data_IF_001627557773
#
_entry.id   IF_001627557773
#
_cell.length_a   1.000
_cell.length_b   1.000
_cell.length_c   1.000
_cell.angle_alpha   90.00
_cell.angle_beta   90.00
_cell.angle_gamma   90.00
#
_symmetry.space_group_name_H-M   'P 1'
#
loop_
_entity.id
_entity.type
_entity.pdbx_description
1 polymer ?
#
# COMPACT_ATOMS: atom_id res chain seq x y z
N UNK A 1 -47.23 23.36 -21.75
CA UNK A 1 -47.17 22.61 -20.75
C UNK A 1 -46.11 21.51 -21.64
N UNK A 2 -45.54 21.18 -22.10
CA UNK A 2 -44.99 20.32 -22.96
C UNK A 2 -43.37 20.13 -22.78
N UNK A 3 -42.67 21.90 -22.08
CA UNK A 3 -41.52 22.17 -21.59
C UNK A 3 -41.23 21.74 -20.09
N UNK A 4 -42.44 21.67 -19.73
CA UNK A 4 -42.36 21.89 -17.97
C UNK A 4 -42.12 19.91 -17.54
N UNK A 5 -42.93 19.05 -18.64
CA UNK A 5 -42.69 17.98 -18.46
C UNK A 5 -41.02 17.60 -19.04
N UNK A 6 -40.64 17.94 -20.10
CA UNK A 6 -38.75 18.02 -20.67
C UNK A 6 -38.15 18.48 -19.41
N UNK A 7 -38.32 19.72 -18.53
CA UNK A 7 -37.24 20.25 -17.62
C UNK A 7 -37.41 19.49 -16.57
N UNK A 8 -38.56 18.84 -15.79
CA UNK A 8 -38.69 17.61 -14.96
C UNK A 8 -38.36 16.79 -15.01
N UNK A 9 -37.95 15.89 -16.43
CA UNK A 9 -36.91 14.56 -16.89
C UNK A 9 -35.51 14.89 -17.27
N UNK A 10 -35.35 16.14 -16.84
CA UNK A 10 -33.96 16.19 -16.96
C UNK A 10 -33.63 16.52 -15.79
N UNK A 11 -34.18 17.30 -14.65
CA UNK A 11 -33.62 17.32 -13.41
C UNK A 11 -33.66 15.13 -12.79
N UNK A 12 -34.63 14.86 -13.23
CA UNK A 12 -34.47 13.33 -12.98
C UNK A 12 -33.03 12.22 -13.36
N UNK A 13 -32.52 13.10 -14.27
CA UNK A 13 -31.70 12.35 -14.94
C UNK A 13 -30.18 12.91 -14.57
N UNK A 14 -29.98 13.33 -13.41
CA UNK A 14 -28.85 14.62 -12.78
C UNK A 14 -28.57 13.70 -11.37
N UNK A 15 -29.51 12.84 -10.90
CA UNK A 15 -29.41 12.59 -9.90
C UNK A 15 -28.51 11.00 -10.02
N UNK A 16 -27.11 11.17 -10.14
CA UNK A 16 -26.21 10.49 -10.17
C UNK A 16 -25.41 10.06 -8.64
N UNK A 17 -26.63 9.38 -7.88
CA UNK A 17 -25.50 8.16 -6.92
C UNK A 17 -24.50 9.00 -6.32
N UNK A 18 -24.86 9.56 -5.51
CA UNK A 18 -24.10 9.67 -3.83
C UNK A 18 -25.43 10.00 -2.43
N UNK A 19 -25.72 8.65 -2.16
CA UNK A 19 -26.51 8.47 -1.07
C UNK A 19 -26.04 9.05 0.07
N UNK A 20 -26.20 10.33 0.94
CA UNK A 20 -25.79 10.63 2.36
C UNK A 20 -26.17 9.94 3.56
N UNK A 21 -26.46 9.31 3.39
CA UNK A 21 -27.23 8.15 4.35
C UNK A 21 -26.41 7.04 4.68
N UNK A 22 -25.85 6.40 3.34
CA UNK A 22 -24.94 5.34 3.52
C UNK A 22 -24.02 5.33 2.74
N UNK A 23 -23.45 6.33 2.26
CA UNK A 23 -21.84 6.80 2.08
C UNK A 23 -21.03 7.89 2.95
N UNK A 24 -20.03 8.63 3.07
CA UNK A 24 -19.22 9.29 3.44
C UNK A 24 -18.40 9.77 2.83
N UNK A 25 -18.31 11.29 2.33
CA UNK A 25 -16.83 11.54 1.56
C UNK A 25 -15.34 11.95 2.96
N UNK A 26 -14.69 10.94 2.62
CA UNK A 26 -13.20 11.21 3.67
C UNK A 26 -12.36 11.20 2.80
N UNK A 27 -11.46 12.51 3.09
CA UNK A 27 -9.98 12.80 2.41
C UNK A 27 -8.95 11.94 3.12
N UNK A 28 -8.28 11.15 2.03
CA UNK A 28 -7.55 10.14 2.25
C UNK A 28 -5.79 11.31 1.73
N UNK A 29 -5.11 11.26 2.82
CA UNK A 29 -3.82 12.15 2.94
C UNK A 29 -2.38 11.02 2.92
N UNK A 30 -1.64 11.33 1.92
CA UNK A 30 -0.23 10.85 1.68
C UNK A 30 0.67 11.61 2.88
N UNK A 31 0.90 11.22 3.62
CA UNK A 31 2.04 12.83 4.60
C UNK A 31 3.41 12.24 3.80
N UNK A 32 4.05 10.95 4.45
CA UNK A 32 5.20 10.76 4.35
C UNK A 32 5.53 10.49 2.52
N UNK A 33 7.05 11.65 2.61
CA UNK A 33 7.61 11.43 1.36
C UNK A 33 8.23 10.36 1.39
N UNK A 34 8.23 9.58 0.26
CA UNK A 34 8.68 8.36 -0.82
C UNK A 34 10.43 8.82 -0.92
N UNK A 35 11.27 7.72 -0.08
CA UNK A 35 12.97 7.98 -0.39
C UNK A 35 13.51 8.65 -1.82
N UNK A 36 12.64 8.39 -2.58
CA UNK A 36 13.45 8.49 -4.24
C UNK A 36 12.79 9.38 -4.41
N UNK A 37 11.89 10.16 -3.72
CA UNK A 37 11.33 11.77 -4.08
C UNK A 37 12.22 12.07 -3.85
N UNK A 38 12.69 12.41 -2.22
CA UNK A 38 13.72 13.14 -1.75
C UNK A 38 14.87 13.24 -2.17
N UNK A 39 15.67 12.29 -2.74
CA UNK A 39 16.77 11.92 -3.39
C UNK A 39 16.68 12.82 -4.86
N UNK A 40 15.58 12.24 -5.63
CA UNK A 40 15.74 12.94 -6.88
C UNK A 40 14.86 14.42 -6.71
N UNK A 41 14.51 14.81 -5.78
CA UNK A 41 13.71 16.03 -6.04
C UNK A 41 12.64 15.99 -7.44
N UNK A 42 12.16 14.69 -7.70
CA UNK A 42 10.95 14.42 -8.68
C UNK A 42 9.57 13.95 -8.07
N UNK A 43 8.60 14.55 -8.53
CA UNK A 43 7.57 14.14 -7.96
C UNK A 43 7.17 12.82 -8.61
N UNK A 44 6.83 11.56 -7.66
CA UNK A 44 6.21 10.30 -8.04
C UNK A 44 4.71 10.74 -7.82
N UNK A 45 4.11 10.29 -8.76
CA UNK A 45 3.05 9.72 -9.43
C UNK A 45 2.62 8.65 -8.02
N UNK A 46 0.98 8.31 -8.20
CA UNK A 46 0.62 7.44 -7.66
C UNK A 46 -1.15 6.58 -8.07
N UNK A 47 -0.70 5.48 -7.88
CA UNK A 47 -1.93 4.51 -8.13
C UNK A 47 -2.64 4.21 -6.78
N UNK A 48 -3.91 5.27 -6.68
CA UNK A 48 -4.58 5.07 -5.69
C UNK A 48 -5.78 3.63 -5.70
N UNK A 49 -5.63 2.48 -5.01
CA UNK A 49 -6.44 1.25 -4.99
C UNK A 49 -7.41 1.02 -4.18
N UNK A 50 -8.39 1.40 -4.07
CA UNK A 50 -9.48 0.55 -2.46
C UNK A 50 -11.08 -0.18 -3.77
N UNK A 51 -12.07 -0.64 -2.95
CA UNK A 51 -13.05 -1.24 -2.94
C UNK A 51 -13.70 0.13 -2.63
N UNK A 52 -14.92 0.69 -3.66
CA UNK A 52 -15.69 1.34 -3.67
C UNK A 52 -17.12 1.27 -3.10
N UNK A 53 -18.05 2.04 -2.99
CA UNK A 53 -19.52 1.58 -2.49
C UNK A 53 -20.01 0.63 -3.01
N UNK A 54 -19.62 0.30 -4.68
CA UNK A 54 -20.59 -0.85 -4.84
C UNK A 54 -20.46 -2.11 -4.57
N UNK A 55 -18.40 -2.15 -4.15
CA UNK A 55 -17.86 -3.66 -3.61
C UNK A 55 -16.68 -3.82 -4.91
N UNK A 56 -17.34 -2.88 -5.61
CA UNK A 56 -15.50 -2.37 -7.14
C UNK A 56 -14.58 -1.88 -6.57
N UNK A 57 -13.44 -2.60 -7.20
CA UNK A 57 -12.27 -2.11 -7.01
C UNK A 57 -11.59 -1.41 -7.58
N UNK A 58 -11.58 -0.30 -7.46
CA UNK A 58 -10.96 1.34 -8.46
C UNK A 58 -9.59 1.67 -8.14
N UNK A 59 -9.27 2.04 -9.23
CA UNK A 59 -8.00 2.32 -9.42
C UNK A 59 -8.23 3.91 -9.89
N UNK A 60 -7.43 4.60 -9.18
CA UNK A 60 -7.29 5.93 -9.26
C UNK A 60 -5.98 6.57 -9.73
N UNK A 61 -4.96 7.06 -10.80
CA UNK A 61 -4.53 7.59 -10.88
C UNK A 61 -4.02 9.45 -9.97
N UNK A 62 -3.34 9.37 -9.54
CA UNK A 62 -2.79 10.92 -8.65
C UNK A 62 -1.81 10.87 -9.05
N UNK A 63 -1.49 12.38 -10.38
CA UNK A 63 -0.57 13.03 -10.37
C UNK A 63 0.58 13.29 -9.41
N UNK A 64 1.60 13.68 -10.05
CA UNK A 64 2.49 14.31 -9.74
C UNK A 64 2.66 14.75 -8.81
N UNK A 65 3.30 14.31 -7.06
CA UNK A 65 3.01 15.57 -6.11
C UNK A 65 1.92 15.57 -5.78
N UNK A 66 0.72 15.05 -5.92
CA UNK A 66 -0.82 15.13 -5.66
C UNK A 66 -0.62 14.22 -4.54
N UNK A 67 -0.80 14.58 -3.43
CA UNK A 67 -0.30 13.56 -1.73
C UNK A 67 -2.33 13.79 -1.43
N UNK A 68 -3.31 13.99 -1.95
CA UNK A 68 -4.42 13.84 -1.40
C UNK A 68 -5.52 13.68 -2.27
N UNK A 69 -6.88 12.65 -1.74
CA UNK A 69 -7.94 12.34 -2.50
C UNK A 69 -9.09 12.54 -1.52
N UNK A 70 -10.00 12.65 -2.25
CA UNK A 70 -11.44 12.52 -1.44
C UNK A 70 -12.00 11.42 -2.25
N UNK A 71 -12.52 10.46 -1.70
CA UNK A 71 -13.01 9.52 -2.15
C UNK A 71 -14.44 9.28 -1.42
N UNK A 72 -15.71 8.99 -1.90
CA UNK A 72 -16.59 7.96 -1.48
C UNK A 72 -17.01 6.63 -0.66
N UNK A 73 -17.06 6.21 0.67
CA UNK A 73 -16.99 5.14 0.92
C UNK A 73 -18.17 4.85 1.83
N UNK A 74 -18.58 3.56 1.88
CA UNK A 74 -19.25 3.11 3.26
C UNK A 74 -19.42 3.42 4.09
N UNK A 75 -20.50 3.96 4.97
CA UNK A 75 -20.00 4.60 6.52
C UNK A 75 -20.10 3.19 7.43
N UNK A 76 -20.97 1.61 7.52
CA UNK A 76 -21.37 0.62 8.23
C UNK A 76 -20.15 -0.25 8.14
N UNK A 77 -18.95 0.03 7.31
CA UNK A 77 -17.83 -1.34 7.31
C UNK A 77 -16.81 -0.76 7.07
N UNK A 78 -15.58 -1.37 6.82
CA UNK A 78 -13.96 -0.90 7.20
C UNK A 78 -14.19 -0.68 4.99
N UNK A 79 -12.92 -0.16 4.88
CA UNK A 79 -12.65 0.58 3.59
C UNK A 79 -11.19 0.29 3.82
N UNK A 80 -10.51 -0.47 2.86
CA UNK A 80 -8.93 -0.74 2.87
C UNK A 80 -8.71 0.40 1.56
N UNK A 81 -7.65 1.43 1.51
CA UNK A 81 -7.20 1.92 0.90
C UNK A 81 -4.91 1.74 0.63
N UNK A 82 -4.96 1.53 -0.83
CA UNK A 82 -3.02 1.53 -0.82
C UNK A 82 -3.13 2.19 -2.01
N UNK A 83 -1.95 3.45 -1.82
CA UNK A 83 -1.30 3.60 -2.83
C UNK A 83 -0.13 3.57 -2.98
N UNK A 84 -0.39 2.55 -4.70
CA UNK A 84 1.69 2.17 -4.94
C UNK A 84 2.32 3.39 -5.53
N UNK A 85 3.04 3.61 -5.13
CA UNK A 85 4.23 4.84 -5.57
C UNK A 85 4.40 4.02 -7.29
N UNK A 86 4.39 4.51 -8.54
CA UNK A 86 4.93 4.70 -9.93
C UNK A 86 4.20 2.61 -10.35
N UNK A 87 3.06 2.47 -9.71
CA UNK A 87 2.03 1.61 -9.59
C UNK A 87 2.27 0.25 -8.86
N UNK A 88 3.81 0.08 -8.15
CA UNK A 88 4.72 -0.83 -7.84
C UNK A 88 5.33 -0.65 -7.37
N UNK A 89 5.93 0.01 -6.43
CA UNK A 89 6.67 0.29 -5.72
C UNK A 89 6.06 0.30 -4.19
N UNK A 90 6.43 -0.10 -3.14
CA UNK A 90 6.19 -0.33 -1.56
C UNK A 90 5.11 0.48 -1.51
N UNK A 91 3.76 0.31 -1.11
CA UNK A 91 2.79 0.79 -1.00
C UNK A 91 2.64 1.88 0.65
N UNK A 92 1.94 2.48 0.08
CA UNK A 92 1.29 3.23 1.60
C UNK A 92 -0.02 2.56 2.01
N UNK A 93 -0.52 2.28 2.97
CA UNK A 93 -1.80 1.64 3.09
C UNK A 93 -2.39 2.58 4.18
N UNK A 94 -3.92 2.14 4.27
CA UNK A 94 -4.90 3.01 5.34
C UNK A 94 -6.40 2.35 5.47
N UNK A 95 -6.94 2.69 6.60
CA UNK A 95 -7.84 2.30 6.76
C UNK A 95 -9.29 2.95 7.10
N UNK A 96 -10.29 3.05 6.69
CA UNK A 96 -11.34 3.91 7.13
C UNK A 96 -12.23 2.68 7.95
N UNK A 97 -13.00 3.04 8.79
CA UNK A 97 -13.89 2.27 9.74
C UNK A 97 -15.03 3.28 9.94
N UNK A 98 -16.29 2.58 10.63
CA UNK A 98 -16.85 3.11 11.65
C UNK A 98 -16.45 4.23 13.29
N UNK A 99 -16.13 5.44 13.20
CA UNK A 99 -15.70 6.19 14.36
C UNK A 99 -14.11 6.59 13.95
N UNK A 100 -13.63 6.10 12.96
CA UNK A 100 -12.24 6.58 12.48
C UNK A 100 -12.15 7.92 12.35
N UNK A 101 -11.55 8.37 12.58
CA UNK A 101 -11.06 10.28 12.25
C UNK A 101 -10.73 10.50 10.85
N UNK A 102 -10.98 11.58 10.63
CA UNK A 102 -10.07 12.03 9.23
C UNK A 102 -9.62 13.19 9.31
N UNK A 103 -8.19 13.10 8.56
CA UNK A 103 -8.22 12.43 6.98
C UNK A 103 -8.03 11.07 7.61
N UNK A 104 -7.81 10.28 6.42
CA UNK A 104 -7.09 9.59 6.51
C UNK A 104 -6.05 9.05 6.32
N UNK A 105 -5.26 8.94 6.90
CA UNK A 105 -3.36 8.71 6.65
C UNK A 105 -2.53 7.79 5.73
N UNK A 106 -2.36 7.63 5.01
CA UNK A 106 -2.00 6.14 4.65
C UNK A 106 -0.36 6.83 5.06
N UNK A 107 0.35 5.41 5.60
CA UNK A 107 1.70 5.18 5.63
C UNK A 107 2.17 4.00 5.05
N UNK A 108 3.43 3.92 5.10
CA UNK A 108 4.01 2.68 4.62
C UNK A 108 4.12 1.47 5.43
N UNK A 109 3.73 2.06 7.01
CA UNK A 109 4.02 0.62 8.01
C UNK A 109 2.66 -0.38 7.77
N UNK A 110 1.69 0.18 6.89
CA UNK A 110 -0.12 -0.02 7.21
C UNK A 110 -0.17 -0.65 5.61
N UNK A 111 1.31 0.01 4.54
CA UNK A 111 1.19 -0.85 3.44
C UNK A 111 1.21 -2.18 3.20
N UNK A 112 1.87 -2.79 2.91
CA UNK A 112 1.53 -4.40 3.07
C UNK A 112 0.81 -4.84 3.79
N UNK A 113 -0.20 -4.76 4.99
CA UNK A 113 -1.38 -5.37 5.00
C UNK A 113 -1.92 -4.36 4.42
N UNK A 114 -2.24 -3.50 4.48
CA UNK A 114 -3.54 -2.79 3.25
C UNK A 114 -3.42 -3.63 1.82
N UNK A 115 -2.33 -3.84 1.03
CA UNK A 115 -2.26 -4.67 -0.17
C UNK A 115 -2.86 -5.94 -0.22
N UNK A 116 -2.31 -6.56 0.96
CA UNK A 116 -2.80 -8.30 1.09
C UNK A 116 -4.54 -8.17 1.75
N UNK A 117 -5.14 -7.06 2.03
CA UNK A 117 -6.00 -7.21 2.38
C UNK A 117 -7.07 -6.86 0.73
N UNK A 118 -6.47 -5.81 0.52
CA UNK A 118 -7.03 -5.71 -0.88
C UNK A 118 -7.24 -6.86 -2.22
N UNK A 119 -6.00 -7.74 -1.96
CA UNK A 119 -5.74 -8.77 -2.74
C UNK A 119 -6.80 -10.19 -2.24
N UNK A 120 -6.91 -10.19 -0.84
CA UNK A 120 -7.89 -11.22 -0.15
C UNK A 120 -9.44 -10.75 -0.55
N UNK A 121 -9.40 -9.66 -0.58
CA UNK A 121 -11.22 -8.91 -0.98
C UNK A 121 -12.22 -9.57 -1.73
N UNK A 122 -11.24 -9.64 -2.88
CA UNK A 122 -12.45 -10.69 -4.02
C UNK A 122 -12.71 -11.89 -3.42
N UNK A 123 -12.26 -12.66 -2.58
CA UNK A 123 -12.22 -13.98 -2.20
C UNK A 123 -13.44 -14.00 -1.11
N UNK A 124 -13.26 -12.83 -0.29
CA UNK A 124 -13.92 -13.03 1.02
C UNK A 124 -14.29 -11.28 1.50
N UNK A 125 -15.03 -10.45 0.43
CA UNK A 125 -15.56 -8.67 1.05
C UNK A 125 -16.10 -9.02 2.26
N UNK A 126 -16.53 -9.59 2.58
CA UNK A 126 -17.76 -9.73 3.69
C UNK A 126 -17.10 -10.07 4.80
N UNK A 127 -15.68 -10.81 5.00
CA UNK A 127 -14.97 -11.03 6.31
C UNK A 127 -14.07 -9.92 6.37
N UNK A 128 -13.39 -9.03 5.22
CA UNK A 128 -12.59 -8.04 5.54
C UNK A 128 -13.59 -6.71 5.95
N UNK A 129 -14.58 -6.58 5.57
CA UNK A 129 -15.77 -5.13 5.65
C UNK A 129 -16.02 -5.03 7.13
N UNK A 130 -15.78 -6.44 7.81
CA UNK A 130 -16.22 -6.12 8.88
C UNK A 130 -15.32 -6.65 10.21
N UNK A 131 -13.75 -6.53 9.63
CA UNK A 131 -12.84 -6.68 10.57
C UNK A 131 -12.56 -5.15 10.76
N UNK A 132 -11.96 -5.50 12.53
CA UNK A 132 -11.74 -4.50 13.69
C UNK A 132 -10.58 -3.16 12.93
N UNK A 133 -11.09 -2.35 12.42
CA UNK A 133 -10.23 -1.30 12.19
C UNK A 133 -9.25 -0.73 12.89
N UNK A 134 -9.53 -0.78 14.15
CA UNK A 134 -8.77 -0.06 15.24
C UNK A 134 -7.61 -0.98 15.68
N UNK A 135 -8.04 -2.42 15.53
CA UNK A 135 -7.05 -3.21 15.87
C UNK A 135 -5.95 -3.81 14.77
N UNK A 136 -6.36 -4.00 13.59
CA UNK A 136 -5.52 -3.88 12.42
C UNK A 136 -4.63 -2.89 11.94
N UNK A 137 -4.62 -1.28 12.40
CA UNK A 137 -4.10 -0.27 12.66
C UNK A 137 -2.74 -0.88 13.75
N UNK A 138 -3.38 -1.32 14.64
CA UNK A 138 -2.47 -1.70 16.14
C UNK A 138 -1.71 -2.83 15.89
N UNK A 139 -1.68 -4.00 14.52
CA UNK A 139 -0.82 -4.79 14.29
C UNK A 139 -0.35 -4.48 12.69
N UNK A 140 -0.79 -3.91 11.96
CA UNK A 140 -0.11 -3.33 10.67
C UNK A 140 1.49 -3.14 10.81
N UNK A 141 1.95 -2.76 12.17
CA UNK A 141 3.82 -2.74 12.21
C UNK A 141 4.44 -4.17 11.96
N UNK A 142 3.72 -5.11 12.10
CA UNK A 142 4.41 -6.72 12.61
C UNK A 142 4.21 -7.63 10.97
N UNK A 143 2.92 -6.76 10.42
CA UNK A 143 2.83 -7.90 8.81
C UNK A 143 3.95 -7.83 8.19
N UNK A 144 5.06 -7.43 8.07
CA UNK A 144 6.14 -7.78 7.10
C UNK A 144 7.17 -8.98 7.56
N UNK A 145 6.95 -9.28 9.30
CA UNK A 145 7.40 -10.49 9.25
C UNK A 145 6.44 -11.65 9.42
N UNK A 146 5.31 -11.78 8.88
CA UNK A 146 4.47 -12.38 8.99
C UNK A 146 4.41 -13.48 7.73
N UNK A 147 4.01 -15.13 7.88
CA UNK A 147 3.83 -15.93 7.19
C UNK A 147 2.15 -15.39 6.56
N UNK A 148 2.12 -14.13 5.82
CA UNK A 148 1.07 -14.14 4.70
C UNK A 148 0.23 -14.80 4.10
N UNK A 149 0.39 -15.86 3.77
CA UNK A 149 -0.46 -17.15 3.87
C UNK A 149 -1.13 -17.47 4.64
N UNK A 150 -0.40 -17.88 6.06
CA UNK A 150 -0.73 -18.24 7.62
C UNK A 150 -1.94 -17.05 7.98
N UNK A 151 -1.55 -16.23 7.88
CA UNK A 151 -1.89 -14.92 8.57
C UNK A 151 -3.51 -14.48 7.72
N UNK A 152 -3.30 -14.59 6.52
CA UNK A 152 -4.47 -14.24 5.64
C UNK A 152 -5.76 -15.76 6.11
N UNK A 153 -5.37 -16.97 5.72
CA UNK A 153 -6.02 -18.06 6.27
C UNK A 153 -6.71 -17.77 7.80
N UNK A 154 -5.90 -17.34 8.74
CA UNK A 154 -6.28 -17.05 10.29
C UNK A 154 -7.18 -15.91 10.20
N UNK A 155 -7.11 -14.84 9.56
CA UNK A 155 -7.69 -13.60 9.48
C UNK A 155 -9.48 -14.30 9.03
N UNK A 156 -9.08 -14.96 7.37
CA UNK A 156 -10.31 -15.48 6.93
C UNK A 156 -10.73 -16.37 7.51
N UNK A 157 -10.64 -16.91 8.60
CA UNK A 157 -11.33 -17.84 9.28
C UNK A 157 -11.90 -16.93 10.75
N UNK A 158 -11.42 -15.96 11.10
CA UNK A 158 -11.64 -15.09 12.37
C UNK A 158 -10.89 -15.72 13.69
N UNK A 159 -9.92 -16.41 13.03
CA UNK A 159 -9.43 -17.29 14.23
C UNK A 159 -7.75 -16.43 14.48
N UNK A 160 -7.60 -15.25 14.45
CA UNK A 160 -7.29 -14.31 14.52
C UNK A 160 -6.87 -13.83 16.12
N UNK A 161 -6.87 -14.15 16.94
CA UNK A 161 -6.19 -13.84 18.28
C UNK A 161 -4.97 -13.02 18.53
N UNK A 162 -4.93 -12.06 19.44
CA UNK A 162 -3.80 -10.92 19.89
C UNK A 162 -2.49 -12.18 20.18
N UNK A 163 -2.50 -13.24 20.36
CA UNK A 163 -1.42 -14.09 20.89
C UNK A 163 -0.72 -14.69 19.33
N UNK A 164 -1.74 -14.70 18.44
CA UNK A 164 -1.51 -15.76 17.02
C UNK A 164 -0.77 -15.48 16.03
N UNK A 165 0.20 -14.09 15.70
CA UNK A 165 1.03 -13.96 14.13
C UNK A 165 2.80 -14.38 15.18
N UNK A 166 2.56 -16.04 14.50
CA UNK A 166 4.71 -16.32 14.47
C UNK A 166 4.78 -15.25 13.38
N UNK A 167 6.17 -14.26 13.97
CA UNK A 167 6.88 -13.54 13.23
C UNK A 167 8.03 -14.59 12.93
N UNK A 168 8.25 -14.19 11.51
CA UNK A 168 9.49 -14.86 11.17
C UNK A 168 10.31 -14.20 11.28
N UNK A 169 11.87 -14.58 11.70
CA UNK A 169 12.94 -13.93 11.86
C UNK A 169 13.53 -13.37 10.51
N UNK A 170 13.76 -11.91 10.52
CA UNK A 170 14.58 -11.39 9.13
C UNK A 170 15.65 -12.10 8.44
N UNK A 171 16.14 -11.95 7.67
CA UNK A 171 17.15 -13.00 6.99
C UNK A 171 18.03 -12.14 6.71
N UNK A 172 19.05 -12.39 7.07
CA UNK A 172 20.59 -11.76 7.09
C UNK A 172 21.09 -11.94 5.52
N UNK A 173 21.65 -11.17 5.22
CA UNK A 173 22.00 -11.36 3.23
C UNK A 173 22.86 -10.45 3.34
N UNK A 174 24.11 -11.18 2.53
CA UNK A 174 25.29 -10.20 2.27
C UNK A 174 25.01 -9.89 0.65
N UNK A 175 24.98 -8.60 0.18
CA UNK A 175 24.83 -8.45 -0.75
C UNK A 175 26.48 -7.78 -1.01
N UNK A 176 27.09 -8.27 -2.61
CA UNK A 176 28.09 -8.62 -3.23
C UNK A 176 28.28 -8.03 -4.56
N UNK A 177 29.23 -7.35 -5.57
CA UNK A 177 29.25 -7.35 -6.76
C UNK A 177 28.52 -6.56 -7.41
N UNK A 178 28.34 -5.84 -6.68
CA UNK A 178 27.06 -4.05 -7.09
C UNK A 178 27.66 -3.09 -7.58
N UNK A 179 27.31 -2.59 -8.73
CA UNK A 179 27.60 -1.13 -9.08
C UNK A 179 27.85 -0.05 -8.28
N UNK A 180 28.91 0.26 -8.04
CA UNK A 180 29.02 1.81 -6.69
C UNK A 180 28.34 2.44 -6.79
N UNK A 181 28.11 3.54 -5.62
CA UNK A 181 27.33 4.46 -5.82
C UNK A 181 26.14 4.46 -4.31
N UNK A 182 25.82 5.29 -4.12
CA UNK A 182 24.49 5.37 -3.33
C UNK A 182 23.31 4.57 -3.91
N UNK A 183 22.62 3.41 -2.84
CA UNK A 183 21.37 2.62 -3.08
C UNK A 183 20.58 3.33 -2.27
N UNK A 184 19.43 3.60 -2.51
CA UNK A 184 18.75 4.43 -1.66
C UNK A 184 17.31 3.06 -1.51
N UNK A 185 16.46 2.61 -0.32
CA UNK A 185 16.09 1.69 -0.40
C UNK A 185 14.08 2.90 -0.81
N UNK A 186 13.38 1.73 -1.25
CA UNK A 186 12.43 2.15 -1.32
C UNK A 186 11.32 2.68 0.05
N UNK A 187 11.71 2.12 1.06
CA UNK A 187 10.96 1.77 2.30
C UNK A 187 11.68 3.07 3.19
N UNK A 188 11.14 3.67 3.78
CA UNK A 188 11.46 4.92 4.54
C UNK A 188 12.23 4.34 6.03
N UNK A 189 11.65 3.18 6.67
CA UNK A 189 12.33 2.88 7.72
C UNK A 189 13.78 1.56 7.71
N UNK A 190 13.84 1.62 6.25
CA UNK A 190 14.95 0.02 6.09
C UNK A 190 16.29 0.90 5.32
N UNK A 191 16.97 0.80 5.70
CA UNK A 191 18.74 0.97 5.29
C UNK A 191 19.01 1.66 3.94
N UNK A 192 19.22 2.44 3.90
CA UNK A 192 19.83 2.87 2.62
C UNK A 192 21.33 2.59 2.80
N UNK A 193 22.27 2.41 1.78
CA UNK A 193 23.45 2.01 1.87
C UNK A 193 24.66 2.94 0.86
N UNK A 194 25.64 3.43 0.96
CA UNK A 194 26.92 3.16 -0.02
C UNK A 194 27.42 2.02 -0.30
N UNK A 195 27.90 1.47 -1.63
CA UNK A 195 28.39 0.14 -1.99
C UNK A 195 29.84 1.39 -2.68
N UNK A 196 30.84 0.47 -2.32
CA UNK A 196 32.43 0.67 -2.95
C UNK A 196 32.63 -0.62 -3.73
N UNK A 197 33.71 -0.22 -4.36
CA UNK A 197 34.06 -1.11 -5.31
C UNK A 197 34.70 -2.77 -4.41
N UNK A 198 34.72 -4.23 -4.53
CA UNK A 198 34.76 -5.27 -3.72
C UNK A 198 34.23 -5.40 -2.25
N UNK A 199 33.66 -4.20 -2.10
CA UNK A 199 32.67 -4.47 -0.61
C UNK A 199 31.42 -5.16 -0.84
N UNK A 200 31.54 -5.22 0.80
CA UNK A 200 30.13 -6.70 0.77
C UNK A 200 28.96 -6.08 1.95
N UNK A 201 27.65 -5.48 1.75
CA UNK A 201 26.89 -5.06 2.29
C UNK A 201 26.15 -6.25 3.43
N UNK A 202 26.31 -6.08 4.38
CA UNK A 202 25.12 -6.96 5.13
C UNK A 202 23.30 -6.15 4.94
N UNK A 203 22.60 -6.47 4.76
CA UNK A 203 21.33 -6.29 4.93
C UNK A 203 19.97 -7.38 5.55
N UNK A 204 19.07 -6.72 6.28
CA UNK A 204 18.07 -7.62 6.99
C UNK A 204 17.09 -7.67 6.11
N UNK A 205 16.72 -8.86 5.52
CA UNK A 205 15.53 -8.66 4.54
C UNK A 205 13.97 -9.33 5.44
N UNK A 206 12.91 -8.54 5.16
CA UNK A 206 11.48 -8.51 6.14
C UNK A 206 10.93 -8.81 5.03
N UNK A 207 11.32 -10.26 4.41
CA UNK A 207 10.75 -10.86 3.22
C UNK A 207 9.65 -10.69 2.00
N UNK A 208 9.79 -11.38 1.09
CA UNK A 208 8.74 -10.24 -0.17
C UNK A 208 10.06 -9.67 -0.91
N UNK A 209 9.29 -8.48 -1.70
CA UNK A 209 10.04 -7.81 -3.02
C UNK A 209 10.40 -6.59 -1.85
N UNK A 210 12.11 -5.71 -1.87
CA UNK A 210 12.61 -4.91 -1.45
C UNK A 210 13.39 -4.04 -2.34
N UNK A 211 13.23 -2.85 -2.82
CA UNK A 211 13.86 -2.14 -3.66
C UNK A 211 15.08 -1.48 -3.09
N UNK A 212 16.04 -1.01 -3.96
CA UNK A 212 16.99 -0.04 -3.79
C UNK A 212 16.85 0.69 -5.09
N UNK A 213 17.49 1.96 -5.70
CA UNK A 213 17.38 2.83 -6.29
C UNK A 213 18.85 2.99 -6.03
N UNK A 214 20.13 3.46 -7.53
CA UNK A 214 21.57 3.78 -7.44
C UNK A 214 21.05 4.90 -8.65
N UNK A 215 20.76 6.31 -8.17
CA UNK A 215 20.29 7.38 -8.95
C UNK A 215 21.55 7.49 -9.92
N UNK A 216 22.68 7.24 -9.71
CA UNK A 216 24.41 7.41 -10.76
C UNK A 216 24.06 6.51 -11.76
N UNK A 217 23.59 5.38 -11.34
CA UNK A 217 24.22 4.35 -12.58
C UNK A 217 22.44 4.26 -13.53
N UNK A 218 21.64 4.74 -12.93
CA UNK A 218 20.08 4.18 -13.04
C UNK A 218 19.82 3.05 -13.14
N UNK A 219 20.10 2.63 -11.58
CA UNK A 219 19.36 1.39 -11.92
C UNK A 219 19.10 1.03 -10.55
N UNK A 220 17.93 -0.37 -10.74
CA UNK A 220 17.61 -0.62 -9.35
C UNK A 220 17.41 -1.89 -9.47
N UNK A 221 18.19 -2.60 -7.83
CA UNK A 221 18.04 -3.68 -7.34
C UNK A 221 16.94 -3.94 -6.61
N UNK A 222 16.50 -5.09 -7.03
CA UNK A 222 15.50 -5.79 -6.40
C UNK A 222 15.80 -7.12 -6.17
N UNK A 223 15.49 -7.73 -4.51
CA UNK A 223 15.54 -8.49 -3.37
C UNK A 223 14.51 -9.34 -3.26
N UNK A 224 14.48 -10.38 -2.99
CA UNK A 224 13.38 -10.72 -3.01
C UNK A 224 13.61 -11.99 -1.79
N UNK A 225 13.63 -11.77 -0.94
CA UNK A 225 13.69 -12.45 0.04
C UNK A 225 12.30 -13.79 0.83
N UNK A 226 12.29 -15.17 0.70
CA UNK A 226 11.35 -16.29 1.26
C UNK A 226 11.81 -16.52 2.35
N UNK A 227 10.97 -15.79 3.49
CA UNK A 227 11.16 -15.92 5.04
C UNK A 227 11.29 -17.25 5.43
N UNK A 228 10.18 -18.08 4.65
CA UNK A 228 9.77 -19.81 5.41
C UNK A 228 10.42 -20.43 4.66
N UNK A 229 11.09 -20.27 3.46
CA UNK A 229 11.95 -21.29 2.95
C UNK A 229 13.95 -20.81 3.29
N UNK A 230 14.32 -19.26 3.83
CA UNK A 230 15.45 -18.69 4.39
C UNK A 230 16.17 -18.65 2.94
N UNK A 231 15.39 -18.45 2.12
CA UNK A 231 16.15 -18.06 0.81
C UNK A 231 15.91 -16.35 -0.14
N UNK A 232 16.71 -16.30 -0.87
CA UNK A 232 16.63 -15.19 -1.33
C UNK A 232 17.42 -14.94 -2.59
N UNK A 233 16.85 -13.94 -3.83
CA UNK A 233 17.21 -14.05 -4.99
C UNK A 233 17.14 -12.56 -5.22
N UNK A 234 18.40 -11.74 -6.23
CA UNK A 234 18.63 -10.33 -6.38
C UNK A 234 18.36 -10.19 -7.73
N UNK A 235 18.24 -9.45 -8.34
CA UNK A 235 18.10 -9.31 -9.76
C UNK A 235 18.33 -7.48 -9.63
N UNK A 236 18.79 -7.07 -10.90
CA UNK A 236 19.75 -5.65 -11.40
C UNK A 236 19.02 -5.17 -12.40
N UNK A 237 17.86 -4.32 -12.72
CA UNK A 237 17.59 -3.69 -13.65
C UNK A 237 18.02 -2.16 -14.19
N UNK A 238 17.31 -1.40 -14.79
CA UNK A 238 17.22 0.00 -15.33
C UNK A 238 16.06 0.67 -14.04
N UNK A 239 16.50 1.78 -13.64
CA UNK A 239 15.45 2.38 -12.60
C UNK A 239 14.33 2.51 -13.77
N UNK A 240 13.18 2.05 -12.73
CA UNK A 240 11.82 3.15 -13.02
C UNK A 240 12.03 4.33 -14.26
N UNK A 241 11.23 4.84 -15.28
CA UNK A 241 11.43 6.19 -15.66
C UNK A 241 9.96 7.08 -15.29
N UNK A 242 10.50 8.24 -14.33
CA UNK A 242 9.65 8.99 -13.65
C UNK A 242 9.97 10.11 -14.28
#
# INVERSE_FOLDING_TARGET
MKWFVCFALLALCISCEFNPLSERQVEIVITEEHPWKKVSHRPLWHTLVYYDASGDLKHVHLEGGTTKATIAVRRDRLTVFCAYPLSSLFPYGGFFYPGCRTPIVLDQKQGRLASLLLDAYPHNAQAIENLNGEALVAMACDVALLDTSKFLVDLLNGTVDQESPILLPKLAITLADLPAGYWINERSDQRSFYFLWNDAIEVEAEGLVERWWNQEMQLCLTLYADLVEGTFSTSLSKAPLW
#
